data_IF_713081289777
#
_entry.id   IF_713081289777
#
_cell.length_a   1.000
_cell.length_b   1.000
_cell.length_c   1.000
_cell.angle_alpha   90.00
_cell.angle_beta   90.00
_cell.angle_gamma   90.00
#
_symmetry.space_group_name_H-M   'P 1'
#
loop_
_entity.id
_entity.type
_entity.pdbx_description
1 polymer ?
#
# COMPACT_ATOMS: atom_id res chain seq x y z
N UNK A 1 2.65 -19.39 -8.60
CA UNK A 1 3.46 -20.67 -8.28
C UNK A 1 4.48 -20.42 -7.65
N UNK A 2 5.63 -20.86 -7.37
CA UNK A 2 6.79 -20.05 -6.22
C UNK A 2 7.98 -19.81 -7.45
N UNK A 3 7.79 -19.98 -8.65
CA UNK A 3 8.97 -19.03 -9.21
C UNK A 3 8.30 -18.95 -10.55
N UNK A 4 9.02 -17.86 -11.28
CA UNK A 4 8.16 -16.89 -12.38
C UNK A 4 8.17 -17.49 -13.30
N UNK A 5 8.80 -18.88 -13.54
CA UNK A 5 8.45 -19.67 -14.81
C UNK A 5 9.01 -19.50 -16.01
N UNK A 6 9.68 -18.55 -16.34
CA UNK A 6 10.75 -17.92 -17.23
C UNK A 6 11.72 -17.86 -17.12
N UNK A 7 12.83 -17.23 -18.34
CA UNK A 7 13.71 -16.47 -18.55
C UNK A 7 14.39 -16.83 -16.45
N UNK A 8 15.46 -16.92 -16.07
CA UNK A 8 16.06 -17.66 -15.17
C UNK A 8 15.26 -18.34 -14.06
N UNK A 9 13.67 -18.40 -14.19
CA UNK A 9 13.35 -18.94 -13.39
C UNK A 9 13.77 -18.85 -11.81
N UNK A 10 13.54 -17.88 -11.44
CA UNK A 10 13.71 -16.81 -9.73
C UNK A 10 12.98 -17.11 -8.53
N UNK A 11 12.98 -17.34 -7.74
CA UNK A 11 12.06 -17.65 -6.70
C UNK A 11 10.77 -16.79 -6.27
N UNK A 12 9.51 -16.67 -6.15
CA UNK A 12 8.87 -15.69 -5.63
C UNK A 12 7.58 -16.14 -4.35
N UNK A 13 7.87 -15.22 -3.63
CA UNK A 13 6.95 -15.47 -2.22
C UNK A 13 5.83 -15.67 -2.37
N UNK A 14 5.00 -16.41 -2.95
CA UNK A 14 3.38 -16.54 -3.34
C UNK A 14 2.89 -17.73 -2.05
N UNK A 15 3.64 -18.17 -1.32
CA UNK A 15 3.77 -18.90 -0.17
C UNK A 15 2.27 -18.73 0.53
N UNK A 16 1.83 -17.49 0.89
CA UNK A 16 0.73 -16.82 2.09
C UNK A 16 -0.55 -17.42 1.10
N UNK A 17 -0.46 -17.18 0.08
CA UNK A 17 -1.87 -17.84 -1.40
C UNK A 17 -1.84 -19.48 -1.20
N UNK A 18 -1.07 -20.00 -0.77
CA UNK A 18 -1.37 -21.30 -0.97
C UNK A 18 -1.80 -21.82 0.67
N UNK A 19 -1.14 -21.51 1.79
CA UNK A 19 -1.89 -21.33 3.31
C UNK A 19 -3.07 -20.91 3.13
N UNK A 20 -3.50 -19.64 2.51
CA UNK A 20 -5.04 -18.87 2.66
C UNK A 20 -6.23 -20.12 2.41
N UNK A 21 -5.56 -21.05 0.81
CA UNK A 21 -6.40 -21.81 0.34
C UNK A 21 -6.35 -23.15 1.05
N UNK A 22 -5.57 -23.56 2.01
CA UNK A 22 -5.57 -24.66 2.52
C UNK A 22 -6.36 -24.39 4.05
N UNK A 23 -6.44 -23.16 4.36
CA UNK A 23 -7.18 -22.43 5.64
C UNK A 23 -8.43 -22.88 5.22
N UNK A 24 -8.56 -22.12 4.17
CA UNK A 24 -10.08 -21.98 3.51
C UNK A 24 -10.72 -23.11 3.06
N UNK A 25 -10.16 -24.55 2.68
CA UNK A 25 -10.60 -25.94 2.95
C UNK A 25 -10.74 -26.21 4.18
N UNK A 26 -9.50 -26.31 5.15
CA UNK A 26 -10.01 -26.55 6.15
C UNK A 26 -10.80 -25.79 7.50
N UNK A 27 -11.22 -24.54 7.13
CA UNK A 27 -12.23 -23.78 7.65
C UNK A 27 -14.09 -24.45 6.69
N UNK A 28 -13.96 -25.01 5.92
CA UNK A 28 -15.05 -25.37 4.91
C UNK A 28 -15.95 -23.67 4.26
N UNK A 29 -14.95 -23.24 3.70
CA UNK A 29 -15.63 -21.88 3.41
C UNK A 29 -16.19 -22.12 2.61
N UNK A 30 -17.48 -21.45 2.14
CA UNK A 30 -18.47 -21.63 0.90
C UNK A 30 -17.74 -20.82 -0.53
N UNK A 31 -18.29 -21.99 -1.10
CA UNK A 31 -17.78 -21.98 -2.70
C UNK A 31 -17.87 -20.16 -3.17
N UNK A 32 -18.86 -19.53 -3.30
CA UNK A 32 -19.14 -18.81 -3.80
C UNK A 32 -18.16 -17.54 -3.19
N UNK A 33 -18.09 -17.44 -1.84
CA UNK A 33 -17.36 -16.71 -0.91
C UNK A 33 -15.53 -17.12 -1.35
N UNK A 34 -15.20 -18.30 -1.06
CA UNK A 34 -14.04 -18.60 -1.58
C UNK A 34 -13.41 -18.16 -3.20
N UNK A 35 -14.43 -18.56 -4.27
CA UNK A 35 -14.30 -18.01 -5.38
C UNK A 35 -14.18 -16.35 -5.47
N UNK A 36 -15.13 -15.60 -4.94
CA UNK A 36 -14.84 -14.19 -4.79
C UNK A 36 -13.62 -13.46 -4.64
N UNK A 37 -13.28 -14.12 -3.28
CA UNK A 37 -12.21 -13.24 -2.44
C UNK A 37 -10.91 -13.79 -3.54
N UNK A 38 -10.83 -15.05 -4.54
CA UNK A 38 -9.41 -15.09 -5.11
C UNK A 38 -9.77 -14.42 -6.34
N UNK A 39 -10.80 -13.64 -6.94
CA UNK A 39 -11.02 -13.04 -7.88
C UNK A 39 -10.66 -11.36 -7.93
N UNK A 40 -11.56 -10.86 -6.87
CA UNK A 40 -11.62 -9.68 -6.23
C UNK A 40 -11.63 -9.66 -5.13
N UNK A 41 -10.64 -9.99 -3.82
CA UNK A 41 -10.72 -9.95 -2.41
C UNK A 41 -10.14 -8.90 -2.30
N UNK A 42 -9.36 -8.35 -2.62
CA UNK A 42 -8.88 -6.81 -2.88
C UNK A 42 -10.34 -5.80 -3.27
N UNK A 43 -10.92 -5.30 -3.56
CA UNK A 43 -12.10 -5.06 -4.09
C UNK A 43 -13.30 -5.18 -3.27
N UNK A 44 -13.28 -5.61 -2.25
CA UNK A 44 -14.30 -5.97 -1.34
C UNK A 44 -14.38 -4.81 0.03
N UNK A 45 -15.65 -4.05 -0.10
CA UNK A 45 -15.59 -3.15 0.93
C UNK A 45 -15.32 -3.73 2.29
N UNK A 46 -13.55 -2.73 2.31
CA UNK A 46 -13.07 -2.81 4.44
C UNK A 46 -12.37 -4.28 4.22
N UNK A 47 -11.80 -4.41 2.54
CA UNK A 47 -10.82 -5.80 2.12
C UNK A 47 -9.48 -6.25 3.31
N UNK A 48 -10.33 -7.47 4.10
CA UNK A 48 -9.09 -7.72 4.84
C UNK A 48 -7.57 -8.10 4.29
N UNK A 49 -6.32 -8.60 5.01
CA UNK A 49 -5.20 -9.23 4.76
C UNK A 49 -5.36 -10.33 3.84
N UNK A 50 -6.28 -11.33 4.44
CA UNK A 50 -6.14 -12.46 4.26
C UNK A 50 -7.26 -12.61 2.41
N UNK A 51 -8.34 -12.16 2.22
CA UNK A 51 -8.72 -11.42 1.27
C UNK A 51 -7.80 -10.95 0.35
N UNK A 52 -6.74 -9.72 0.60
CA UNK A 52 -5.81 -9.64 -0.49
C UNK A 52 -4.86 -10.65 -0.75
N UNK A 53 -4.63 -11.36 0.33
CA UNK A 53 -3.83 -12.48 -0.20
C UNK A 53 -4.47 -14.02 -0.66
N UNK A 54 -5.57 -13.95 -0.81
CA UNK A 54 -6.64 -14.57 -1.73
C UNK A 54 -6.21 -14.34 -3.40
N UNK A 55 -6.31 -12.97 -3.57
CA UNK A 55 -6.10 -12.32 -4.75
C UNK A 55 -5.10 -12.90 -5.99
N UNK A 56 -3.72 -13.86 -4.85
CA UNK A 56 -2.42 -14.18 -5.32
C UNK A 56 -3.34 -14.99 -6.67
N UNK A 57 -4.14 -15.50 -6.13
CA UNK A 57 -4.69 -16.22 -7.58
C UNK A 57 -4.04 -15.79 -8.92
N UNK A 58 -4.93 -14.42 -9.00
CA UNK A 58 -4.35 -13.78 -10.53
C UNK A 58 -2.61 -13.54 -10.42
N UNK A 59 -1.82 -14.01 -9.76
CA UNK A 59 -0.06 -13.69 -9.46
C UNK A 59 0.28 -14.62 -9.88
N UNK A 60 -0.42 -16.21 -10.16
CA UNK A 60 0.30 -17.76 -10.19
C UNK A 60 0.50 -17.94 -11.72
N UNK A 61 0.25 -16.81 -12.68
CA UNK A 61 0.40 -16.09 -13.94
C UNK A 61 2.11 -16.68 -13.70
N UNK A 62 2.84 -17.16 -14.85
CA UNK A 62 4.59 -17.13 -15.20
C UNK A 62 4.69 -15.77 -15.52
N UNK A 63 5.65 -15.32 -15.64
CA UNK A 63 6.36 -13.44 -16.02
C UNK A 63 7.49 -13.59 -15.95
N UNK A 64 7.88 -12.69 -16.91
CA UNK A 64 9.26 -12.68 -17.30
C UNK A 64 9.82 -11.44 -17.11
N UNK A 65 11.71 -11.61 -17.25
CA UNK A 65 12.20 -10.62 -16.74
C UNK A 65 13.36 -10.27 -17.38
N UNK A 66 13.09 -11.07 -19.05
CA UNK A 66 14.36 -11.44 -20.14
C UNK A 66 14.58 -10.25 -20.93
N UNK A 67 15.78 -10.01 -21.28
CA UNK A 67 16.04 -8.57 -21.69
C UNK A 67 15.77 -9.02 -23.31
N UNK A 68 15.19 -7.77 -23.86
CA UNK A 68 14.90 -8.06 -25.54
C UNK A 68 13.45 -8.29 -25.15
N UNK A 69 12.72 -8.68 -24.19
CA UNK A 69 10.96 -8.97 -24.31
C UNK A 69 10.31 -7.92 -24.30
N UNK A 70 9.32 -7.87 -24.68
CA UNK A 70 8.56 -6.43 -25.13
C UNK A 70 7.22 -6.34 -24.51
N UNK A 71 7.82 -5.31 -23.46
CA UNK A 71 6.41 -4.88 -22.38
C UNK A 71 4.87 -5.10 -22.83
N UNK A 72 4.58 -4.69 -23.89
CA UNK A 72 3.32 -4.22 -24.27
C UNK A 72 2.90 -6.22 -24.50
N UNK A 73 3.72 -6.78 -25.57
CA UNK A 73 3.31 -8.02 -25.51
C UNK A 73 3.06 -9.16 -24.54
N UNK A 74 3.62 -8.64 -23.71
CA UNK A 74 3.85 -9.89 -22.32
C UNK A 74 2.73 -9.53 -21.43
N UNK A 75 2.26 -7.94 -21.39
CA UNK A 75 1.11 -7.33 -20.33
C UNK A 75 -0.11 -8.13 -21.10
N UNK A 76 -0.36 -8.00 -22.48
CA UNK A 76 -1.42 -8.97 -23.30
C UNK A 76 -1.21 -10.27 -22.71
N UNK A 77 -0.25 -10.87 -23.05
CA UNK A 77 -0.06 -12.75 -22.62
C UNK A 77 -0.44 -12.92 -20.85
N UNK A 78 0.13 -12.26 -19.97
CA UNK A 78 -0.61 -12.75 -18.62
C UNK A 78 -2.16 -11.78 -18.61
N UNK A 79 -2.84 -11.17 -19.35
CA UNK A 79 -4.21 -11.18 -19.27
C UNK A 79 -5.03 -12.17 -20.02
N UNK A 80 -4.56 -12.70 -21.38
CA UNK A 80 -5.26 -13.81 -21.84
C UNK A 80 -4.68 -15.09 -20.97
N UNK A 81 -3.69 -15.32 -20.23
CA UNK A 81 -3.25 -16.54 -19.64
C UNK A 81 -4.57 -16.18 -18.21
N UNK A 82 -4.59 -15.33 -17.57
CA UNK A 82 -5.29 -15.22 -16.48
C UNK A 82 -7.21 -15.40 -16.77
N UNK A 83 -7.63 -15.17 -18.07
CA UNK A 83 -8.22 -15.21 -18.97
C UNK A 83 -8.59 -17.34 -18.77
N UNK A 84 -7.80 -17.29 -19.57
CA UNK A 84 -8.32 -19.22 -20.17
C UNK A 84 -7.43 -19.60 -18.37
N UNK A 85 -6.81 -19.35 -17.58
CA UNK A 85 -6.89 -20.00 -16.38
C UNK A 85 -8.07 -19.68 -15.32
N UNK A 86 -8.92 -19.10 -15.22
CA UNK A 86 -10.18 -18.48 -14.60
C UNK A 86 -11.10 -19.35 -15.51
N UNK A 87 -11.56 -19.34 -16.81
CA UNK A 87 -12.59 -20.35 -17.59
C UNK A 87 -12.20 -21.36 -17.08
N UNK A 88 -11.16 -22.05 -16.93
CA UNK A 88 -10.21 -23.62 -16.64
C UNK A 88 -10.96 -23.67 -15.80
N UNK A 89 -10.38 -23.02 -14.50
CA UNK A 89 -10.99 -23.52 -13.16
C UNK A 89 -11.82 -23.30 -12.78
N UNK A 90 -13.00 -21.90 -12.91
CA UNK A 90 -14.41 -21.66 -12.47
C UNK A 90 -15.06 -22.40 -13.77
N UNK A 91 -15.35 -22.57 -14.28
CA UNK A 91 -16.60 -22.70 -15.93
C UNK A 91 -16.00 -24.12 -16.41
N UNK A 92 -14.89 -24.20 -16.13
CA UNK A 92 -14.20 -25.60 -16.79
C UNK A 92 -13.92 -25.42 -18.27
N UNK A 93 -14.21 -24.50 -18.77
CA UNK A 93 -14.32 -23.63 -19.99
C UNK A 93 -12.65 -24.10 -20.94
N UNK A 94 -12.17 -24.37 -22.00
CA UNK A 94 -11.28 -24.17 -22.40
C UNK A 94 -11.12 -23.00 -23.05
N UNK A 95 -10.87 -21.60 -22.78
CA UNK A 95 -11.49 -20.54 -23.36
C UNK A 95 -10.25 -20.03 -23.99
N UNK A 96 -9.06 -20.41 -24.28
CA UNK A 96 -8.06 -20.24 -24.95
C UNK A 96 -8.27 -19.72 -26.58
N UNK A 97 -9.38 -20.26 -27.25
CA UNK A 97 -9.81 -20.53 -28.47
C UNK A 97 -10.44 -19.30 -29.29
N UNK A 98 -11.17 -18.87 -28.09
CA UNK A 98 -12.13 -17.51 -28.60
C UNK A 98 -11.04 -15.98 -28.33
N UNK A 99 -9.99 -16.36 -27.80
CA UNK A 99 -8.86 -15.42 -27.69
C UNK A 99 -8.77 -14.73 -29.65
N UNK A 100 -9.07 -15.73 -30.52
CA UNK A 100 -8.74 -15.63 -32.20
C UNK A 100 -10.23 -15.38 -32.81
N UNK A 101 -11.21 -16.46 -32.24
CA UNK A 101 -12.37 -16.62 -33.44
C UNK A 101 -13.82 -17.33 -32.34
N UNK A 102 -14.82 -16.87 -32.50
CA UNK A 102 -15.87 -17.68 -31.46
C UNK A 102 -15.21 -19.01 -31.41
N UNK A 103 -15.65 -19.92 -30.00
CA UNK A 103 -15.15 -20.89 -29.48
C UNK A 103 -16.07 -21.92 -30.48
N UNK A 104 -15.35 -22.65 -31.18
CA UNK A 104 -16.32 -23.66 -31.99
C UNK A 104 -17.58 -24.68 -31.28
N UNK A 105 -17.62 -24.93 -30.03
CA UNK A 105 -18.08 -25.91 -29.11
C UNK A 105 -18.84 -25.33 -28.25
N UNK A 106 -18.32 -24.16 -27.36
CA UNK A 106 -18.58 -23.92 -26.34
C UNK A 106 -19.64 -22.17 -27.01
N UNK A 107 -20.39 -22.09 -26.03
CA UNK A 107 -21.39 -20.48 -26.39
C UNK A 107 -20.59 -19.35 -25.73
N UNK A 108 -18.96 -19.89 -26.34
CA UNK A 108 -17.95 -18.47 -25.80
C UNK A 108 -17.45 -17.58 -27.35
N UNK A 109 -18.42 -16.51 -27.08
CA UNK A 109 -17.97 -15.42 -28.68
C UNK A 109 -16.46 -14.95 -27.82
N UNK A 110 -15.74 -14.76 -29.08
CA UNK A 110 -14.62 -13.97 -28.91
C UNK A 110 -15.15 -12.28 -28.41
N UNK A 111 -16.11 -12.12 -28.52
CA UNK A 111 -16.09 -10.58 -27.78
C UNK A 111 -16.43 -11.01 -26.03
N UNK A 112 -17.25 -11.99 -25.95
CA UNK A 112 -16.69 -12.23 -24.37
C UNK A 112 -15.81 -12.75 -23.99
N UNK A 113 -15.13 -13.35 -24.87
CA UNK A 113 -13.19 -13.32 -24.19
C UNK A 113 -12.62 -11.81 -24.11
N UNK A 114 -12.84 -11.45 -24.61
CA UNK A 114 -12.39 -10.00 -24.44
C UNK A 114 -13.13 -8.67 -23.49
N UNK A 115 -14.20 -9.83 -23.08
CA UNK A 115 -15.09 -8.89 -21.91
C UNK A 115 -14.78 -9.12 -20.64
N UNK A 116 -13.91 -10.41 -20.80
CA UNK A 116 -13.41 -10.94 -19.39
C UNK A 116 -11.80 -10.34 -19.16
N UNK A 117 -11.30 -10.45 -20.51
CA UNK A 117 -9.77 -10.30 -20.21
C UNK A 117 -9.84 -8.48 -20.16
N UNK A 118 -10.42 -7.76 -20.31
CA UNK A 118 -10.61 -6.37 -20.17
C UNK A 118 -10.22 -6.06 -18.21
N UNK A 119 -11.06 -6.36 -17.69
CA UNK A 119 -11.12 -6.86 -15.86
C UNK A 119 -9.12 -6.86 -15.74
N UNK A 120 -8.66 -8.03 -16.53
CA UNK A 120 -7.38 -8.36 -16.54
C UNK A 120 -6.38 -7.37 -16.71
N UNK A 121 -6.53 -6.74 -18.10
CA UNK A 121 -5.62 -6.06 -18.93
C UNK A 121 -5.90 -4.66 -18.24
N UNK A 122 -6.69 -4.20 -17.15
CA UNK A 122 -6.20 -3.20 -16.23
C UNK A 122 -5.94 -3.48 -14.83
N UNK A 123 -4.99 -4.34 -14.67
CA UNK A 123 -4.37 -4.22 -13.73
C UNK A 123 -3.15 -3.40 -13.59
N UNK A 124 -2.58 -2.96 -12.33
CA UNK A 124 -1.24 -2.15 -12.44
C UNK A 124 -0.05 -2.62 -12.11
N UNK A 125 0.30 -3.79 -12.53
CA UNK A 125 1.45 -4.37 -12.72
C UNK A 125 1.90 -4.10 -13.61
N UNK A 126 3.65 -4.53 -13.81
CA UNK A 126 4.17 -4.35 -14.56
C UNK A 126 4.38 -5.58 -15.56
N UNK A 127 4.69 -5.99 -16.89
CA UNK A 127 4.94 -7.07 -17.06
C UNK A 127 6.44 -7.67 -17.30
N UNK A 128 7.49 -6.37 -17.25
CA UNK A 128 8.58 -6.97 -16.83
C UNK A 128 8.70 -6.87 -15.48
N UNK A 129 9.14 -7.89 -14.56
CA UNK A 129 9.43 -8.12 -13.41
C UNK A 129 10.90 -7.58 -13.00
N UNK A 130 11.46 -7.41 -13.97
CA UNK A 130 13.09 -7.15 -13.46
C UNK A 130 13.89 -7.83 -12.82
N UNK A 131 13.83 -9.34 -12.92
CA UNK A 131 14.23 -10.36 -11.72
C UNK A 131 14.24 -10.19 -10.59
N UNK A 132 13.17 -9.32 -9.83
CA UNK A 132 12.72 -9.06 -8.78
C UNK A 132 12.35 -10.23 -8.07
N UNK A 133 12.63 -10.63 -6.72
CA UNK A 133 12.09 -11.27 -5.51
C UNK A 133 11.21 -11.24 -5.60
N UNK A 134 10.59 -9.75 -5.16
CA UNK A 134 9.49 -9.13 -5.06
C UNK A 134 8.77 -8.37 -5.61
N UNK A 135 8.13 -8.42 -6.94
CA UNK A 135 8.04 -7.33 -8.16
C UNK A 135 6.64 -6.56 -7.68
N UNK A 136 6.57 -5.76 -6.99
CA UNK A 136 5.31 -4.44 -7.35
C UNK A 136 4.00 -4.91 -8.02
N UNK A 137 2.84 -5.22 -7.35
CA UNK A 137 2.50 -4.64 -6.32
C UNK A 137 2.42 -5.77 -4.98
N UNK A 138 3.28 -5.12 -3.79
CA UNK A 138 3.35 -6.23 -2.72
C UNK A 138 2.36 -6.21 -1.69
N UNK A 139 2.21 -7.08 -0.83
CA UNK A 139 1.69 -6.76 0.33
C UNK A 139 2.78 -7.63 1.49
N UNK A 140 2.48 -7.29 2.69
CA UNK A 140 3.15 -7.99 4.06
C UNK A 140 2.30 -8.59 4.61
N UNK A 141 2.27 -9.58 4.77
CA UNK A 141 1.73 -11.14 4.66
C UNK A 141 2.68 -12.12 6.05
N UNK A 142 2.16 -11.81 6.90
CA UNK A 142 2.80 -11.94 8.54
C UNK A 142 2.09 -13.70 8.39
N UNK A 143 3.73 -14.45 8.81
CA UNK A 143 3.81 -15.96 9.46
C UNK A 143 2.35 -15.83 10.44
N UNK A 144 1.57 -17.17 10.58
CA UNK A 144 1.21 -17.36 12.00
C UNK A 144 2.10 -17.56 12.94
N UNK A 145 3.10 -17.50 13.58
CA UNK A 145 3.99 -16.93 14.33
C UNK A 145 3.64 -15.66 14.83
N UNK A 146 3.95 -14.97 13.59
CA UNK A 146 4.14 -13.37 13.47
C UNK A 146 3.04 -12.79 13.80
N UNK A 147 1.68 -13.65 13.45
CA UNK A 147 0.07 -13.12 13.68
C UNK A 147 0.19 -13.74 15.20
N UNK A 148 0.50 -14.44 15.92
CA UNK A 148 0.31 -14.87 17.35
C UNK A 148 1.14 -13.80 18.04
N UNK A 149 2.35 -13.64 17.65
CA UNK A 149 3.38 -12.42 18.66
C UNK A 149 2.48 -11.24 18.44
N UNK A 150 2.06 -10.48 17.27
CA UNK A 150 1.02 -9.06 17.25
C UNK A 150 -0.36 -9.12 18.19
N UNK A 151 -0.73 -10.63 17.79
CA UNK A 151 -2.08 -10.35 18.83
C UNK A 151 -1.61 -10.46 20.38
N UNK A 152 -0.59 -10.89 21.27
CA UNK A 152 -0.25 -10.74 21.86
C UNK A 152 0.68 -9.39 22.52
N UNK A 153 1.20 -8.96 21.52
CA UNK A 153 1.82 -7.11 21.93
C UNK A 153 0.59 -6.51 21.89
N UNK A 154 -0.78 -6.29 20.71
CA UNK A 154 -1.68 -5.61 20.70
C UNK A 154 -2.84 -5.57 22.14
N UNK A 155 -2.36 -7.34 22.68
CA UNK A 155 -3.44 -7.54 24.08
C UNK A 155 -2.63 -6.35 25.41
N UNK A 156 -0.91 -6.75 25.08
CA UNK A 156 -0.43 -5.52 26.14
C UNK A 156 -0.57 -4.34 25.81
N UNK A 157 -0.48 -3.65 24.38
CA UNK A 157 -0.58 -2.29 24.58
C UNK A 157 -1.99 -1.94 25.27
N UNK A 158 -3.07 -2.55 25.13
CA UNK A 158 -3.84 -2.33 25.10
C UNK A 158 -4.41 -2.28 26.68
N UNK A 159 -3.87 -3.38 26.94
CA UNK A 159 -3.72 -3.38 29.19
C UNK A 159 -3.06 -1.97 29.27
N UNK A 160 -2.15 -1.75 28.83
CA UNK A 160 -0.88 -0.30 29.08
C UNK A 160 -1.52 0.58 28.77
N UNK A 161 -2.12 0.73 27.81
CA UNK A 161 -3.44 1.70 27.32
C UNK A 161 -4.55 1.69 28.60
N UNK A 162 -4.86 0.98 28.77
CA UNK A 162 -6.18 0.85 29.88
C UNK A 162 -5.39 1.38 31.10
N UNK A 163 -4.57 0.88 31.60
CA UNK A 163 -3.39 1.85 32.88
C UNK A 163 -3.53 3.03 32.56
N UNK A 164 -3.22 3.33 31.92
CA UNK A 164 -2.64 4.70 31.25
C UNK A 164 -3.93 6.02 31.64
N UNK A 165 -4.89 5.67 30.84
CA UNK A 165 -5.84 5.86 30.66
C UNK A 165 -7.03 5.97 32.12
N UNK A 166 -6.72 4.98 33.16
CA UNK A 166 -7.30 4.83 34.55
C UNK A 166 -6.40 6.19 35.32
N UNK A 167 -4.93 6.10 35.11
CA UNK A 167 -3.83 6.62 35.58
C UNK A 167 -3.99 8.65 35.17
N UNK A 168 -4.44 9.10 33.97
CA UNK A 168 -5.23 10.45 33.66
C UNK A 168 -6.85 10.47 34.38
N UNK A 169 -7.30 9.62 34.66
CA UNK A 169 -8.88 9.61 35.12
C UNK A 169 -8.72 10.24 36.55
N UNK A 170 -7.23 9.37 37.30
CA UNK A 170 -7.57 9.79 38.88
C UNK A 170 -6.32 10.93 38.49
N UNK A 171 -5.81 11.28 38.28
CA UNK A 171 -4.71 12.86 37.96
C UNK A 171 -5.20 13.75 38.66
N UNK A 172 -6.25 14.38 37.97
CA UNK A 172 -7.13 15.32 37.85
C UNK A 172 -6.90 16.25 36.86
N UNK A 173 -6.17 16.03 35.62
CA UNK A 173 -5.83 16.09 34.98
C UNK A 173 -7.18 16.88 33.88
N UNK A 174 -6.84 17.89 33.55
CA UNK A 174 -7.92 18.16 32.11
C UNK A 174 -7.10 18.40 31.26
N UNK A 175 -7.79 17.94 30.15
CA UNK A 175 -6.72 18.30 28.59
C UNK A 175 -7.41 19.32 28.25
N UNK A 176 -6.14 20.63 27.71
CA UNK A 176 -6.37 22.16 27.60
C UNK A 176 -7.72 21.93 26.16
N UNK A 177 -8.82 22.89 26.20
CA UNK A 177 -9.87 22.28 25.15
C UNK A 177 -8.88 22.91 24.08
N UNK A 178 -9.50 22.41 22.87
CA UNK A 178 -8.64 22.94 21.89
C UNK A 178 -8.56 24.71 21.15
N UNK A 179 -9.77 25.03 21.99
CA UNK A 179 -9.78 26.44 21.65
C UNK A 179 -9.44 27.21 23.43
N UNK A 180 -8.91 27.03 24.03
CA UNK A 180 -8.20 27.39 24.80
C UNK A 180 -6.78 28.62 24.47
N UNK A 181 -7.08 29.78 25.07
CA UNK A 181 -6.21 30.47 24.47
C UNK A 181 -4.75 29.88 24.89
N UNK A 182 -4.02 29.10 24.35
CA UNK A 182 -2.03 29.03 25.42
C UNK A 182 -2.01 30.16 26.31
N UNK A 183 -2.12 30.05 27.36
CA UNK A 183 -1.16 30.91 28.39
C UNK A 183 -0.62 31.14 27.70
N UNK A 184 0.40 32.02 28.09
CA UNK A 184 1.61 32.52 28.32
C UNK A 184 2.41 32.34 28.72
N UNK A 185 2.78 31.03 26.86
CA UNK A 185 3.94 29.93 27.05
C UNK A 185 5.02 30.43 26.77
N UNK A 186 5.45 31.66 27.74
CA UNK A 186 6.82 32.22 27.55
C UNK A 186 7.72 32.89 26.32
N UNK A 187 8.21 33.97 26.50
CA UNK A 187 8.64 34.34 25.09
C UNK A 187 9.91 33.15 24.20
N UNK A 188 9.68 31.95 24.39
CA UNK A 188 10.05 30.66 23.42
C UNK A 188 9.30 30.25 22.83
N UNK A 189 7.98 30.54 22.49
CA UNK A 189 7.36 29.61 21.44
C UNK A 189 6.68 30.61 19.90
N UNK A 190 7.26 30.52 18.72
CA UNK A 190 7.40 31.57 17.77
C UNK A 190 5.98 31.14 16.70
N UNK A 191 5.25 31.60 16.64
CA UNK A 191 4.33 31.03 15.16
C UNK A 191 4.47 31.52 14.10
N UNK A 192 4.59 30.63 12.80
CA UNK A 192 4.95 31.30 11.97
C UNK A 192 3.85 30.59 11.03
N UNK A 193 2.93 32.09 10.43
CA UNK A 193 2.22 31.50 9.50
C UNK A 193 2.35 31.80 8.46
N UNK A 194 1.85 31.36 7.06
CA UNK A 194 2.60 31.76 5.73
C UNK A 194 3.43 31.48 5.61
N UNK A 195 4.14 31.86 4.31
CA UNK A 195 5.43 31.91 3.28
C UNK A 195 6.17 32.57 4.04
N UNK A 196 6.36 33.84 5.08
CA UNK A 196 7.21 34.30 6.08
C UNK A 196 7.77 33.96 6.78
N UNK A 197 8.92 34.26 7.09
CA UNK A 197 9.77 34.15 8.30
C UNK A 197 9.71 35.26 9.28
N UNK A 198 9.30 34.64 10.60
CA UNK A 198 8.97 35.77 11.56
C UNK A 198 10.09 36.63 11.58
N UNK A 199 9.79 38.37 12.14
CA UNK A 199 11.17 39.35 12.00
C UNK A 199 11.37 39.25 12.92
N UNK A 200 12.98 39.16 12.56
CA UNK A 200 13.69 38.88 13.84
C UNK A 200 14.24 37.50 13.76
N UNK A 201 13.87 36.46 13.25
CA UNK A 201 14.61 35.08 12.68
C UNK A 201 15.57 35.16 11.71
N UNK A 202 16.98 34.68 12.74
CA UNK A 202 17.92 34.31 12.06
C UNK A 202 18.49 33.31 12.39
N UNK A 203 19.04 32.68 11.10
CA UNK A 203 19.99 31.58 11.11
C UNK A 203 20.52 31.28 12.04
N UNK A 204 20.42 29.94 13.02
CA UNK A 204 21.71 29.88 14.16
C UNK A 204 23.09 28.98 13.72
N UNK A 205 23.93 29.69 13.60
CA UNK A 205 25.29 29.69 13.55
C UNK A 205 26.18 29.70 12.39
N UNK A 206 27.36 29.95 12.93
CA UNK A 206 28.23 30.40 11.66
C UNK A 206 28.08 29.07 10.47
N UNK A 207 27.63 29.37 9.51
CA UNK A 207 27.92 28.01 8.25
C UNK A 207 26.56 27.21 8.01
N UNK A 208 25.56 27.99 8.57
CA UNK A 208 24.43 26.77 8.85
C UNK A 208 23.38 27.71 7.24
N UNK A 209 23.18 26.70 5.97
CA UNK A 209 22.71 27.15 5.43
C UNK A 209 21.19 27.91 4.96
N UNK A 210 20.91 28.72 4.56
CA UNK A 210 19.81 29.84 4.77
C UNK A 210 18.21 28.65 4.84
N UNK A 211 17.51 29.39 5.28
CA UNK A 211 15.97 28.69 4.90
C UNK A 211 15.53 29.36 3.78
N UNK A 212 15.31 27.76 3.31
CA UNK A 212 14.27 28.24 1.56
C UNK A 212 13.16 27.76 1.83
N UNK A 213 12.04 28.37 0.91
CA UNK A 213 10.63 28.30 1.03
C UNK A 213 10.89 27.21 -0.21
N UNK A 214 9.92 25.60 -0.08
CA UNK A 214 9.89 24.78 -1.27
C UNK A 214 8.79 24.58 -1.21
N UNK A 215 8.44 23.85 -3.06
CA UNK A 215 7.41 23.54 -3.14
C UNK A 215 7.78 22.19 -4.07
N UNK A 216 6.92 21.11 -4.24
CA UNK A 216 6.84 20.05 -4.69
C UNK A 216 6.82 18.52 -4.17
N UNK A 217 6.71 17.77 -4.71
CA UNK A 217 6.21 16.50 -3.92
C UNK A 217 6.65 15.76 -2.99
N UNK A 218 7.95 16.02 -2.58
CA UNK A 218 8.71 15.32 -1.76
C UNK A 218 8.38 16.65 -0.68
N UNK A 219 7.70 17.85 -0.72
CA UNK A 219 7.87 18.82 0.15
C UNK A 219 5.96 19.14 0.79
N UNK A 220 5.45 18.36 1.27
CA UNK A 220 4.23 18.73 1.78
C UNK A 220 3.70 19.97 2.45
N UNK A 221 2.74 20.72 1.75
CA UNK A 221 2.54 21.69 2.70
C UNK A 221 1.03 21.72 3.34
N UNK A 222 1.03 22.12 4.86
CA UNK A 222 -0.02 22.01 5.26
C UNK A 222 -0.99 23.03 5.46
N UNK A 223 -0.50 24.41 5.29
CA UNK A 223 -1.09 25.78 5.15
C UNK A 223 -0.55 26.48 4.27
N UNK A 224 -1.33 27.78 3.61
CA UNK A 224 0.06 28.41 2.46
C UNK A 224 -0.12 27.86 1.25
N UNK A 225 1.32 28.21 0.50
CA UNK A 225 1.60 27.24 -0.92
C UNK A 225 3.17 26.66 -0.65
N UNK A 226 4.09 27.14 0.50
CA UNK A 226 5.14 26.44 0.49
C UNK A 226 5.76 26.15 1.86
N UNK A 227 6.43 25.12 2.13
CA UNK A 227 6.80 24.45 3.11
C UNK A 227 8.33 25.26 3.61
N UNK A 228 9.11 25.16 4.60
CA UNK A 228 9.86 25.46 5.29
C UNK A 228 11.04 24.52 5.29
N UNK A 229 12.15 24.39 4.31
CA UNK A 229 13.43 23.36 4.16
C UNK A 229 14.67 24.03 4.92
N UNK A 230 15.10 23.43 5.62
CA UNK A 230 16.72 23.69 5.99
C UNK A 230 17.96 22.85 5.19
N UNK A 231 18.49 23.16 4.43
CA UNK A 231 19.06 22.36 3.54
C UNK A 231 20.41 22.52 4.39
N UNK A 232 20.88 21.03 4.72
CA UNK A 232 22.42 20.86 5.49
C UNK A 232 23.33 20.24 4.27
N UNK A 233 24.74 20.43 4.44
CA UNK A 233 25.41 20.44 4.32
C UNK A 233 25.93 18.78 3.65
N UNK A 234 25.28 18.33 4.62
CA UNK A 234 25.50 16.77 4.93
C UNK A 234 24.42 16.35 4.31
N UNK A 235 23.94 16.46 3.29
CA UNK A 235 22.30 15.66 2.69
C UNK A 235 21.61 15.03 3.64
N UNK A 236 21.28 15.95 4.81
CA UNK A 236 20.69 15.85 5.99
C UNK A 236 19.13 16.74 5.71
N UNK A 237 18.20 16.71 4.98
CA UNK A 237 17.14 17.84 4.54
C UNK A 237 16.22 17.45 6.00
N UNK A 238 15.99 18.58 6.75
CA UNK A 238 15.45 18.85 8.08
C UNK A 238 14.22 19.93 7.57
N UNK A 239 12.98 18.89 7.60
CA UNK A 239 11.71 19.82 6.93
C UNK A 239 11.13 20.14 8.33
N UNK A 240 10.53 21.52 8.47
CA UNK A 240 9.71 22.14 8.88
C UNK A 240 8.03 22.13 8.69
N UNK A 241 6.93 22.03 9.19
CA UNK A 241 5.47 21.95 8.63
C UNK A 241 4.99 23.28 9.53
N UNK A 242 4.36 23.95 9.02
CA UNK A 242 3.88 25.46 9.42
C UNK A 242 2.15 25.19 8.93
N UNK A 243 1.58 25.33 10.30
CA UNK A 243 0.58 25.56 10.03
C UNK A 243 -0.64 26.68 10.00
N UNK A 244 -1.67 26.71 9.69
CA UNK A 244 -2.21 28.48 10.08
C UNK A 244 -2.20 28.71 10.97
N UNK A 245 -2.47 29.59 11.44
CA UNK A 245 -3.03 30.35 12.89
C UNK A 245 -3.80 30.08 13.56
N UNK A 246 -4.83 28.77 13.15
CA UNK A 246 -5.93 28.10 13.69
C UNK A 246 -4.97 26.52 13.91
N UNK A 247 -4.09 25.78 13.28
CA UNK A 247 -3.52 24.84 13.94
C UNK A 247 -1.90 25.12 14.36
N UNK A 248 -1.81 24.74 15.86
CA UNK A 248 -0.74 25.07 16.40
C UNK A 248 0.07 23.80 16.77
N UNK A 249 0.80 23.60 15.86
CA UNK A 249 1.73 22.83 15.91
C UNK A 249 3.14 22.82 16.37
N UNK A 250 3.76 22.21 18.05
CA UNK A 250 4.37 22.24 18.30
C UNK A 250 6.01 21.78 17.80
N UNK A 251 6.81 22.80 17.44
CA UNK A 251 7.91 22.47 16.81
C UNK A 251 8.83 21.64 17.84
N UNK A 252 9.29 20.69 18.41
CA UNK A 252 10.04 20.04 19.10
C UNK A 252 11.46 20.15 18.18
N UNK A 253 12.80 21.07 18.84
CA UNK A 253 13.72 20.26 18.21
C UNK A 253 13.95 18.94 17.95
#
# INVERSE_FOLDING_TARGET
GDTHGLHLDNERSIWPYRDWVIDSFNSNQPFDQFTIEQLAGDLLPGSTLDQKVATGFNRCNVTTGEGGSIDDEYYVRYAVDRVETTSTVWLGLTAGCAACHDHKFDPLTQKEFYQIFSYYFSLTERAMDGNKLLPPPIIKAPTMSQRKERKELERQSAAITGEIDKLLANSGYKDPTPNAPLGDLGQQERIWVDEQLPAGAKPQGNGTPPWKFVQGPGHPVFSGKKSHTRVSTSDAITQHFFTDASDRLKITE
#
